data_IF_327516440730
#
_entry.id   IF_327516440730
#
_cell.length_a   1.000
_cell.length_b   1.000
_cell.length_c   1.000
_cell.angle_alpha   90.00
_cell.angle_beta   90.00
_cell.angle_gamma   90.00
#
_symmetry.space_group_name_H-M   'P 1'
#
loop_
_entity.id
_entity.type
_entity.pdbx_description
1 polymer ?
#
# COMPACT_ATOMS: atom_id res chain seq x y z
N UNK A 1 -16.67 1.88 -25.37
CA UNK A 1 -15.49 2.77 -24.84
C UNK A 1 -15.02 2.48 -23.25
N UNK A 2 -15.94 2.97 -22.83
CA UNK A 2 -16.13 2.80 -21.18
C UNK A 2 -15.62 1.08 -20.30
N UNK A 3 -16.46 0.08 -21.20
CA UNK A 3 -16.19 -0.99 -20.60
C UNK A 3 -14.75 -1.32 -20.95
N UNK A 4 -13.73 -1.09 -22.01
CA UNK A 4 -12.57 -1.18 -22.07
C UNK A 4 -11.56 -0.86 -21.19
N UNK A 5 -12.38 0.55 -20.93
CA UNK A 5 -11.03 1.14 -20.03
C UNK A 5 -11.60 0.74 -18.51
N UNK A 6 -12.34 0.28 -17.88
CA UNK A 6 -12.84 -0.86 -17.12
C UNK A 6 -11.86 -1.69 -16.60
N UNK A 7 -11.88 -2.60 -18.14
CA UNK A 7 -11.05 -4.23 -18.02
C UNK A 7 -9.49 -3.73 -17.79
N UNK A 8 -9.25 -2.69 -18.35
CA UNK A 8 -7.65 -2.55 -18.16
C UNK A 8 -7.15 -1.71 -17.03
N UNK A 9 -8.13 -1.38 -16.42
CA UNK A 9 -8.37 -0.42 -15.26
C UNK A 9 -8.05 -1.86 -14.10
N UNK A 10 -9.00 -2.61 -14.07
CA UNK A 10 -8.56 -4.02 -13.51
C UNK A 10 -7.70 -4.79 -13.68
N UNK A 11 -6.96 -4.50 -15.07
CA UNK A 11 -6.05 -5.68 -15.01
C UNK A 11 -4.69 -4.98 -14.32
N UNK A 12 -4.68 -3.44 -14.36
CA UNK A 12 -3.92 -2.76 -13.82
C UNK A 12 -3.65 -2.73 -12.19
N UNK A 13 -4.90 -2.69 -11.74
CA UNK A 13 -5.15 -2.86 -10.06
C UNK A 13 -4.59 -3.81 -9.67
N UNK A 14 -5.24 -4.94 -10.68
CA UNK A 14 -4.65 -6.59 -9.77
C UNK A 14 -3.27 -7.05 -10.11
N UNK A 15 -2.46 -5.82 -10.81
CA UNK A 15 -1.09 -6.49 -10.94
C UNK A 15 -0.15 -5.60 -10.13
N UNK A 16 -0.75 -4.93 -9.17
CA UNK A 16 -0.51 -3.61 -8.12
C UNK A 16 0.40 -4.84 -6.58
N UNK A 17 1.58 -4.72 -6.20
CA UNK A 17 1.66 -5.38 -5.60
C UNK A 17 1.20 -5.51 -4.07
N UNK A 18 0.27 -3.90 -4.08
CA UNK A 18 -0.75 -3.57 -2.91
C UNK A 18 -1.67 -4.38 -3.21
N UNK A 19 -2.24 -4.68 -4.08
CA UNK A 19 -3.86 -5.37 -4.39
C UNK A 19 -3.66 -6.39 -3.50
N UNK A 20 -5.09 -6.51 -2.66
CA UNK A 20 -5.77 -7.46 -2.00
C UNK A 20 -6.84 -8.00 -2.15
N UNK A 21 -6.35 -9.48 -2.66
CA UNK A 21 -7.72 -10.25 -3.87
C UNK A 21 -8.73 -10.36 -2.63
N UNK A 22 -8.04 -11.25 -1.67
CA UNK A 22 -8.98 -11.91 0.05
C UNK A 22 -8.42 -11.88 1.26
N UNK A 23 -8.68 -12.01 2.09
CA UNK A 23 -8.25 -11.68 3.45
C UNK A 23 -7.11 -12.83 3.47
N UNK A 24 -6.56 -14.15 2.98
CA UNK A 24 -5.57 -14.81 3.44
C UNK A 24 -4.39 -14.26 2.63
N UNK A 25 -4.54 -13.19 1.00
CA UNK A 25 -3.80 -12.61 0.30
C UNK A 25 -3.19 -11.44 1.37
N UNK A 26 -4.27 -10.63 2.31
CA UNK A 26 -4.01 -9.84 3.34
C UNK A 26 -2.73 -10.44 4.31
N UNK A 27 -2.96 -11.46 5.27
CA UNK A 27 -2.52 -11.97 5.93
C UNK A 27 -1.08 -12.03 5.85
N UNK A 28 -0.79 -12.90 4.48
CA UNK A 28 0.35 -12.92 3.89
C UNK A 28 0.78 -11.91 3.51
N UNK A 29 0.63 -11.01 2.65
CA UNK A 29 1.25 -9.16 2.64
C UNK A 29 1.29 -8.89 3.89
N UNK A 30 1.09 -8.65 5.05
CA UNK A 30 1.09 -7.95 6.17
C UNK A 30 2.35 -8.83 6.70
N UNK A 31 2.58 -9.83 6.85
CA UNK A 31 3.65 -11.14 6.99
C UNK A 31 5.44 -10.71 6.59
N UNK A 32 4.96 -10.19 5.35
CA UNK A 32 5.82 -9.77 4.89
C UNK A 32 6.25 -8.20 5.41
N UNK A 33 5.52 -7.70 5.75
CA UNK A 33 6.12 -6.93 6.17
C UNK A 33 6.60 -6.46 7.50
N UNK A 34 7.71 -7.52 7.82
CA UNK A 34 8.61 -8.02 8.91
C UNK A 34 9.54 -7.27 8.69
N UNK A 35 9.75 -5.79 8.09
CA UNK A 35 10.70 -4.99 8.35
C UNK A 35 9.46 -4.10 9.62
N UNK A 36 10.33 -4.15 10.81
CA UNK A 36 9.31 -2.53 11.41
C UNK A 36 10.29 -1.29 10.92
N UNK A 37 9.11 -0.48 10.35
CA UNK A 37 10.05 0.63 10.53
C UNK A 37 10.67 1.13 11.21
N UNK A 38 12.11 1.32 11.06
CA UNK A 38 13.35 1.10 11.54
C UNK A 38 13.03 2.27 12.56
N UNK A 39 13.26 1.69 13.43
CA UNK A 39 12.78 3.05 14.50
C UNK A 39 13.20 4.91 14.06
N UNK A 40 12.06 5.45 13.30
CA UNK A 40 13.05 6.29 12.54
C UNK A 40 12.04 7.65 14.11
N UNK A 41 13.67 7.91 14.42
CA UNK A 41 13.22 8.94 15.53
C UNK A 41 12.16 9.92 15.21
N UNK A 42 11.52 10.14 16.26
CA UNK A 42 10.00 11.28 15.88
C UNK A 42 10.90 12.36 16.35
N UNK A 43 11.85 12.76 16.18
CA UNK A 43 12.26 14.29 16.29
C UNK A 43 10.97 14.22 15.40
N UNK A 44 10.13 15.05 16.41
CA UNK A 44 9.39 16.44 16.31
C UNK A 44 10.00 17.21 15.35
N UNK A 45 10.22 17.45 14.29
CA UNK A 45 10.69 19.29 14.03
C UNK A 45 9.86 19.96 14.77
N UNK A 46 10.31 21.05 15.12
CA UNK A 46 9.37 22.31 15.72
C UNK A 46 8.22 22.15 14.41
N UNK A 47 6.88 22.17 14.95
CA UNK A 47 5.71 22.72 13.62
C UNK A 47 5.70 24.13 14.87
N UNK A 48 6.09 25.21 13.69
CA UNK A 48 5.63 26.70 14.12
C UNK A 48 6.75 26.73 14.95
N UNK A 49 7.90 27.87 14.70
CA UNK A 49 8.51 28.68 15.26
C UNK A 49 8.89 30.23 14.26
N UNK A 50 8.11 30.94 14.45
CA UNK A 50 7.88 31.76 13.56
C UNK A 50 7.56 32.20 12.42
#
# INVERSE_FOLDING_TARGET
MAEIVENELRDHVTSLPSYVRDTTDFLNKITQIQQPLRDGTMRRGPCCSN
#
